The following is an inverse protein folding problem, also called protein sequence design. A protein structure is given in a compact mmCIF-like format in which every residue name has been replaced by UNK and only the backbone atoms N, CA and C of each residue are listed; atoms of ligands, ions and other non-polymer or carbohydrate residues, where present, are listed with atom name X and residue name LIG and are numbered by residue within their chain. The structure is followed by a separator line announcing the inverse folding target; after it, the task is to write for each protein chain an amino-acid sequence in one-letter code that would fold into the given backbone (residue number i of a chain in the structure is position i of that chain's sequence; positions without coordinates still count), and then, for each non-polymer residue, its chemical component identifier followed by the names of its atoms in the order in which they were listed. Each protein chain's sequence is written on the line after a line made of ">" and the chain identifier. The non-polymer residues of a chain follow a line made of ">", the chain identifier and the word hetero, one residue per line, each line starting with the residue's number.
data_IF_023301670234
#
_entry.id   IF_023301670234
#
_cell.length_a   1.000
_cell.length_b   1.000
_cell.length_c   1.000
_cell.angle_alpha   90.00
_cell.angle_beta   90.00
_cell.angle_gamma   90.00
#
_symmetry.space_group_name_H-M   'P 1'
#
loop_
_entity.id
_entity.type
_entity.pdbx_description
1 polymer ?
#
# COMPACT_ATOMS: atom_id res chain seq x y z
N UNK A 1 -14.56 22.23 10.30
CA UNK A 1 -14.49 21.14 8.77
C UNK A 1 -14.09 19.46 9.73
N UNK A 2 -15.30 18.98 9.27
CA UNK A 2 -14.78 17.14 9.95
C UNK A 2 -13.96 16.77 9.15
N UNK A 3 -12.61 15.95 9.69
CA UNK A 3 -12.00 15.10 9.09
C UNK A 3 -12.86 13.39 8.76
N UNK A 4 -12.45 12.75 7.86
CA UNK A 4 -13.62 11.59 7.37
C UNK A 4 -11.88 10.87 8.53
N UNK A 5 -12.35 9.67 9.70
CA UNK A 5 -11.77 8.73 9.74
C UNK A 5 -10.65 7.89 8.80
N UNK A 6 -9.67 7.91 9.05
CA UNK A 6 -8.44 7.23 8.81
C UNK A 6 -9.15 5.82 9.30
N UNK A 7 -9.08 5.37 7.45
CA UNK A 7 -9.35 3.59 7.59
C UNK A 7 -8.44 2.61 7.74
N UNK A 8 -8.79 1.35 8.01
CA UNK A 8 -7.61 0.48 8.31
C UNK A 8 -8.19 -1.22 7.54
N UNK A 9 -7.37 -1.60 7.20
CA UNK A 9 -7.93 -2.82 6.87
C UNK A 9 -7.86 -3.93 7.58
N UNK A 10 -8.69 -4.46 7.57
CA UNK A 10 -9.40 -5.57 8.73
C UNK A 10 -7.55 -7.01 8.53
N UNK A 11 -6.90 -7.07 9.26
CA UNK A 11 -6.53 -8.76 8.83
C UNK A 11 -5.16 -8.04 8.54
N UNK A 12 -4.90 -7.00 8.43
CA UNK A 12 -3.40 -6.50 7.96
C UNK A 12 -2.66 -5.61 8.88
N UNK A 13 -2.89 -5.47 10.30
CA UNK A 13 -2.07 -4.75 11.13
C UNK A 13 -0.77 -4.92 11.10
N UNK A 14 -0.29 -5.97 10.78
CA UNK A 14 1.40 -6.61 10.61
C UNK A 14 2.04 -5.55 9.62
N UNK A 15 1.07 -5.07 8.64
CA UNK A 15 2.34 -4.72 7.61
C UNK A 15 1.79 -3.05 7.52
N UNK A 16 1.25 -2.58 8.60
CA UNK A 16 1.39 -0.88 8.79
C UNK A 16 2.78 -0.70 8.90
N UNK A 17 3.10 0.57 8.53
CA UNK A 17 4.22 1.03 8.62
C UNK A 17 4.34 2.37 8.69
N UNK A 18 3.20 3.25 9.17
CA UNK A 18 3.27 4.45 9.44
C UNK A 18 1.65 4.83 8.96
N UNK A 19 1.72 6.49 9.35
CA UNK A 19 0.75 7.66 8.87
C UNK A 19 1.40 8.72 7.59
N UNK A 20 0.66 8.56 6.88
CA UNK A 20 1.08 10.25 5.75
C UNK A 20 1.67 11.15 6.95
N UNK A 21 2.78 12.06 6.48
CA UNK A 21 2.51 13.39 7.36
C UNK A 21 1.36 14.44 7.05
N UNK A 22 0.98 15.23 7.53
CA UNK A 22 0.03 16.09 7.13
C UNK A 22 0.72 17.22 6.47
N UNK A 23 -0.34 17.12 4.99
CA UNK A 23 0.02 18.16 4.32
C UNK A 23 -1.08 18.95 3.68
N UNK A 24 -0.75 20.38 3.40
CA UNK A 24 -1.95 20.87 3.13
C UNK A 24 -3.12 20.50 2.22
N UNK A 25 -3.98 20.38 2.21
CA UNK A 25 -5.23 19.74 1.51
C UNK A 25 -6.12 18.25 1.37
N UNK A 26 -4.28 17.75 2.73
CA UNK A 26 -5.01 16.52 2.15
C UNK A 26 -4.41 15.92 3.87
N UNK A 27 -5.54 15.23 4.47
CA UNK A 27 -5.52 14.23 5.60
C UNK A 27 -4.69 13.15 5.74
N UNK A 28 -4.04 13.19 7.00
CA UNK A 28 -2.84 11.90 7.04
C UNK A 28 -3.86 10.40 6.94
N UNK A 29 -3.30 9.62 6.29
CA UNK A 29 -3.88 8.09 6.44
C UNK A 29 -2.84 7.04 6.82
N UNK A 30 -3.50 5.97 7.34
CA UNK A 30 -2.23 4.49 7.47
C UNK A 30 -1.76 4.09 5.89
N UNK A 31 -0.44 4.28 6.00
CA UNK A 31 0.25 3.35 5.07
C UNK A 31 1.01 2.19 4.95
N UNK A 32 0.42 1.19 4.57
CA UNK A 32 0.47 -0.03 4.42
C UNK A 32 1.77 -0.66 3.70
N UNK A 33 2.75 -1.58 3.86
CA UNK A 33 3.30 -2.25 2.90
C UNK A 33 3.05 -3.39 1.95
N UNK A 34 2.87 -2.73 0.48
CA UNK A 34 2.38 -4.07 0.00
C UNK A 34 2.75 -5.46 -0.15
N UNK A 35 4.22 -5.36 -0.20
CA UNK A 35 4.73 -6.94 -0.52
C UNK A 35 4.20 -7.64 1.42
N UNK A 36 4.11 -6.94 2.13
CA UNK A 36 3.78 -7.53 3.75
C UNK A 36 2.48 -8.28 3.54
N UNK A 37 1.49 -7.12 2.78
CA UNK A 37 0.38 -7.97 2.80
C UNK A 37 0.08 -8.75 1.75
N UNK A 38 1.11 -9.11 0.90
CA UNK A 38 0.88 -10.38 0.05
C UNK A 38 1.36 -11.47 0.57
N UNK A 39 2.77 -11.26 1.76
CA UNK A 39 3.42 -12.61 2.63
C UNK A 39 1.67 -12.61 3.29
N UNK A 40 1.13 -12.16 3.84
CA UNK A 40 0.08 -12.23 5.08
C UNK A 40 -1.23 -12.77 4.24
N UNK A 41 -1.39 -12.93 3.03
CA UNK A 41 -2.10 -13.79 2.37
C UNK A 41 -1.43 -15.26 2.23
N UNK A 42 -0.17 -15.35 2.10
CA UNK A 42 0.00 -16.30 1.52
C UNK A 42 0.34 -17.05 2.96
N UNK A 43 0.47 -17.03 4.51
CA UNK A 43 0.59 -17.61 5.09
C UNK A 43 -0.14 -17.86 5.79
N UNK A 44 -1.38 -16.79 5.87
CA UNK A 44 -2.81 -16.79 6.30
C UNK A 44 -3.93 -17.82 5.69
N UNK A 45 -3.63 -17.50 4.12
CA UNK A 45 -4.73 -18.12 3.45
C UNK A 45 -4.15 -19.03 2.48
N UNK A 46 -2.60 -19.35 2.24
CA UNK A 46 -2.44 -20.36 1.54
C UNK A 46 -2.14 -19.80 -0.18
N UNK A 47 -2.29 -18.73 0.29
CA UNK A 47 -2.30 -17.89 -1.48
C UNK A 47 -1.06 -18.19 -2.31
N UNK A 48 -0.79 -18.27 -3.49
CA UNK A 48 0.25 -17.95 -4.00
C UNK A 48 0.56 -16.45 -4.39
N UNK A 49 1.75 -16.00 -4.34
CA UNK A 49 2.10 -14.93 -4.79
C UNK A 49 1.23 -13.89 -5.29
N UNK A 50 1.67 -14.80 -7.04
CA UNK A 50 0.29 -13.80 -8.02
C UNK A 50 -1.18 -14.16 -7.51
N UNK A 51 -1.52 -14.86 -6.72
CA UNK A 51 -3.49 -15.04 -6.74
C UNK A 51 -3.34 -13.95 -5.15
N UNK A 52 -2.36 -13.81 -4.40
CA UNK A 52 -2.57 -12.50 -3.36
C UNK A 52 -1.92 -11.51 -4.41
N UNK A 53 -1.64 -11.37 -4.77
CA UNK A 53 -1.41 -9.84 -5.58
C UNK A 53 -2.65 -8.94 -6.26
N UNK A 54 -3.27 -10.52 -7.00
CA UNK A 54 -4.92 -10.14 -7.86
C UNK A 54 -5.31 -9.49 -7.04
N UNK A 55 -5.76 -10.34 -5.71
CA UNK A 55 -6.68 -10.45 -4.64
C UNK A 55 -6.70 -9.04 -4.72
N UNK A 56 -5.51 -8.59 -4.17
CA UNK A 56 -5.48 -7.00 -3.23
C UNK A 56 -5.60 -6.20 -4.05
N UNK A 57 -4.92 -6.16 -5.33
CA UNK A 57 -5.19 -5.63 -6.64
C UNK A 57 -6.83 -5.26 -6.58
N UNK A 58 -7.59 -6.29 -7.12
CA UNK A 58 -9.00 -6.13 -7.56
C UNK A 58 -9.92 -5.69 -5.85
N UNK A 59 -9.50 -5.87 -4.73
CA UNK A 59 -10.35 -5.75 -3.68
C UNK A 59 -10.20 -5.07 -2.37
N UNK A 60 -8.84 -4.75 -2.31
CA UNK A 60 -8.27 -3.29 -1.75
C UNK A 60 -7.50 -2.14 -1.65
N UNK A 61 -6.24 -2.29 -2.78
CA UNK A 61 -5.28 -1.25 -3.51
C UNK A 61 -6.37 -0.51 -4.14
N UNK A 62 -6.94 -1.07 -5.13
CA UNK A 62 -8.23 -0.61 -6.29
C UNK A 62 -9.04 0.27 -5.50
N UNK A 63 -9.46 0.49 -4.57
CA UNK A 63 -10.88 0.84 -3.88
C UNK A 63 -10.44 2.18 -3.07
N UNK A 64 -11.48 2.80 -3.50
CA UNK A 64 -11.53 4.52 -2.71
C UNK A 64 -12.66 4.64 -2.24
N UNK A 65 -12.51 5.09 -1.07
CA UNK A 65 -13.61 4.69 0.19
C UNK A 65 -13.40 6.27 0.57
N UNK A 66 -13.25 7.30 0.19
CA UNK A 66 -13.01 8.90 0.40
C UNK A 66 -11.84 9.08 1.16
N UNK A 67 -12.00 10.31 1.49
CA UNK A 67 -10.37 11.08 2.26
C UNK A 67 -9.37 10.49 3.37
N UNK A 68 -9.77 9.05 3.91
CA UNK A 68 -9.29 8.65 4.72
C UNK A 68 -8.96 7.14 3.83
N UNK A 69 -8.86 7.08 2.94
CA UNK A 69 -8.45 5.28 2.25
C UNK A 69 -6.69 5.28 2.89
N UNK A 70 -6.49 4.69 2.94
CA UNK A 70 -5.08 3.88 3.19
C UNK A 70 -4.20 4.15 1.77
N UNK A 71 -2.90 4.43 2.21
CA UNK A 71 -1.81 4.43 1.04
C UNK A 71 -1.57 2.97 1.58
N UNK A 72 -1.15 2.30 -0.62
CA UNK A 72 -0.12 0.83 0.45
C UNK A 72 0.93 1.53 -0.71
N UNK A 73 2.42 1.04 -0.46
CA UNK A 73 3.39 1.41 -1.35
C UNK A 73 4.42 0.30 -1.42
N UNK A 74 5.15 0.05 -2.13
CA UNK A 74 6.37 -0.70 -2.44
C UNK A 74 7.45 0.13 -2.26
N UNK A 75 8.72 -0.63 -1.26
CA UNK A 75 9.70 -0.13 -1.07
C UNK A 75 10.65 -0.14 -2.48
N UNK A 76 11.66 0.69 -2.31
CA UNK A 76 12.83 0.38 -3.24
C UNK A 76 13.81 -0.58 -2.49
N UNK A 77 13.93 -1.42 -3.56
CA UNK A 77 14.29 -3.07 -2.99
C UNK A 77 16.14 -2.46 -2.52
N UNK A 78 16.40 -3.09 -1.52
CA UNK A 78 17.95 -2.74 -0.39
C UNK A 78 18.84 -3.31 -1.84
N UNK A 79 20.07 -2.01 -1.91
CA UNK A 79 20.75 -2.48 -2.70
C UNK A 79 20.60 -1.83 -4.35
N UNK A 80 19.02 -1.66 -4.69
CA UNK A 80 18.26 -1.27 -6.04
C UNK A 80 19.34 0.38 -5.97
N UNK A 81 19.69 0.93 -7.04
CA UNK A 81 19.84 2.55 -7.07
C UNK A 81 18.06 2.74 -7.17
N UNK A 82 18.07 4.07 -6.26
CA UNK A 82 16.52 4.11 -6.54
C UNK A 82 16.23 4.92 -8.44
N UNK A 83 16.81 5.25 -9.40
CA UNK A 83 16.78 6.08 -10.38
C UNK A 83 16.35 4.69 -11.02
N UNK A 84 16.98 3.48 -10.92
CA UNK A 84 16.32 2.17 -11.93
C UNK A 84 15.21 1.31 -11.48
N UNK A 85 15.01 1.89 -9.88
CA UNK A 85 14.09 1.61 -9.55
C UNK A 85 12.58 2.39 -9.93
N UNK A 86 12.71 3.71 -9.91
CA UNK A 86 11.58 4.73 -10.36
C UNK A 86 11.41 4.07 -12.23
N UNK A 87 12.32 4.16 -12.88
CA UNK A 87 12.19 3.55 -14.52
C UNK A 87 11.38 2.85 -14.17
N UNK A 88 12.01 1.72 -13.70
CA UNK A 88 11.13 -0.02 -13.77
C UNK A 88 9.57 0.05 -13.30
N UNK A 89 9.46 1.06 -12.84
CA UNK A 89 8.27 1.51 -12.32
C UNK A 89 6.80 2.14 -13.14
N UNK A 90 7.89 3.26 -13.36
CA UNK A 90 6.99 4.33 -14.22
C UNK A 90 7.20 4.49 -15.61
N UNK A 91 8.68 3.69 -16.21
CA UNK A 91 9.06 3.65 -17.31
C UNK A 91 9.72 4.58 -17.64
N UNK A 92 10.24 4.89 -19.05
CA UNK A 92 11.43 5.78 -19.49
C UNK A 92 11.09 7.76 -18.87
N UNK A 93 9.87 7.77 -19.09
CA UNK A 93 9.60 8.98 -19.19
C UNK A 93 8.99 9.53 -17.84
N UNK A 94 9.32 9.11 -17.03
CA UNK A 94 8.91 9.23 -15.62
C UNK A 94 9.96 10.13 -15.13
#
# INVERSE_FOLDING_TARGET
>A
MSDEPALTCDGFDDAIIGVTVHQPGRQSVVVYDAVKMIEILMRRDGMTYEDAEEFLSFNTWGAWVGAGTPVFVHHVPEGEPVAEFLCETFGDDA
#
